data_IF_735347963552
#
_entry.id   IF_735347963552
#
_cell.length_a   1.000
_cell.length_b   1.000
_cell.length_c   1.000
_cell.angle_alpha   90.00
_cell.angle_beta   90.00
_cell.angle_gamma   90.00
#
_symmetry.space_group_name_H-M   'P 1'
#
loop_
_entity.id
_entity.type
_entity.pdbx_description
1 polymer ?
#
# COMPACT_ATOMS: atom_id res chain seq x y z
N UNK A 1 -7.04 10.76 -6.53
CA UNK A 1 -7.21 12.30 -6.18
C UNK A 1 -5.95 12.82 -5.48
N UNK A 2 -5.92 12.07 -4.37
CA UNK A 2 -4.96 11.95 -2.96
C UNK A 2 -3.89 11.76 -4.04
N UNK A 3 -3.25 10.93 -4.45
CA UNK A 3 -2.07 10.20 -5.12
C UNK A 3 -1.67 11.53 -6.08
N UNK A 4 -2.74 11.91 -7.45
CA UNK A 4 -2.24 12.83 -7.88
C UNK A 4 -1.91 14.72 -7.51
N UNK A 5 -2.35 14.33 -6.36
CA UNK A 5 -2.38 16.17 -5.10
C UNK A 5 -0.90 15.98 -4.66
N UNK A 6 -0.93 15.23 -3.94
CA UNK A 6 0.51 14.67 -3.05
C UNK A 6 1.50 14.47 -3.16
N UNK A 7 1.26 13.03 -4.04
CA UNK A 7 2.32 11.91 -4.57
C UNK A 7 2.91 12.11 -5.43
N UNK A 8 2.17 12.46 -6.60
CA UNK A 8 2.44 12.83 -8.37
C UNK A 8 3.72 13.76 -8.07
N UNK A 9 4.52 13.43 -8.71
CA UNK A 9 5.38 14.30 -9.37
C UNK A 9 5.23 15.32 -10.28
N UNK A 10 5.12 16.78 -10.13
CA UNK A 10 4.52 18.15 -10.31
C UNK A 10 5.88 18.52 -10.55
N UNK A 11 5.98 19.28 -11.81
CA UNK A 11 5.52 18.95 -13.38
C UNK A 11 5.48 17.10 -13.67
N UNK A 12 4.73 16.78 -14.63
CA UNK A 12 4.82 15.31 -14.48
C UNK A 12 5.80 14.71 -15.38
N UNK A 13 6.63 13.64 -14.90
CA UNK A 13 7.55 13.02 -16.26
C UNK A 13 6.79 12.66 -17.21
N UNK A 14 7.55 12.35 -18.38
CA UNK A 14 7.66 11.93 -19.56
C UNK A 14 7.16 10.62 -19.65
N UNK A 15 6.12 9.80 -20.59
CA UNK A 15 5.20 8.71 -20.38
C UNK A 15 7.27 7.73 -20.83
N UNK A 16 7.71 8.34 -21.33
CA UNK A 16 8.93 7.45 -21.82
C UNK A 16 9.94 7.20 -20.50
N UNK A 17 10.18 8.33 -19.68
CA UNK A 17 10.58 8.16 -18.55
C UNK A 17 10.10 7.10 -17.36
N UNK A 18 8.86 7.26 -16.81
CA UNK A 18 7.97 6.41 -16.27
C UNK A 18 8.16 5.14 -16.40
N UNK A 19 7.99 4.64 -18.23
CA UNK A 19 8.32 3.27 -18.38
C UNK A 19 9.47 2.89 -18.40
N UNK A 20 10.85 3.74 -18.56
CA UNK A 20 12.12 3.43 -18.13
C UNK A 20 12.43 3.13 -16.99
N UNK A 21 11.39 3.80 -15.37
CA UNK A 21 11.52 3.70 -14.50
C UNK A 21 11.31 2.56 -13.78
N UNK A 22 10.21 1.93 -14.71
CA UNK A 22 9.49 0.78 -14.14
C UNK A 22 10.44 -0.42 -14.79
N UNK A 23 10.70 -0.59 -15.99
CA UNK A 23 11.55 -1.40 -16.70
C UNK A 23 13.17 -1.03 -15.90
N UNK A 24 13.29 -0.65 -15.13
CA UNK A 24 14.54 -0.55 -14.69
C UNK A 24 14.50 -1.24 -13.10
N UNK A 25 13.18 -1.15 -12.62
CA UNK A 25 13.40 -1.32 -11.38
C UNK A 25 12.83 -2.93 -10.99
N UNK A 26 13.58 -3.17 -9.51
CA UNK A 26 13.44 -4.68 -9.18
C UNK A 26 12.12 -5.16 -9.22
N UNK A 27 11.28 -4.67 -9.02
CA UNK A 27 9.40 -4.49 -8.43
C UNK A 27 9.33 -3.61 -8.70
N UNK A 28 7.82 -3.59 -9.90
CA UNK A 28 7.23 -2.35 -9.53
C UNK A 28 5.42 -2.81 -9.61
N UNK A 29 4.70 -1.91 -9.37
CA UNK A 29 3.29 -1.82 -9.58
C UNK A 29 2.97 -1.53 -11.04
N UNK A 30 2.72 -2.46 -11.71
CA UNK A 30 2.53 -2.45 -13.00
C UNK A 30 1.53 -1.16 -13.56
N UNK A 31 1.63 -0.54 -14.73
CA UNK A 31 0.42 0.25 -14.87
C UNK A 31 0.32 1.92 -13.88
N UNK A 32 1.59 1.99 -13.16
CA UNK A 32 1.55 3.60 -12.87
C UNK A 32 1.90 4.34 -13.82
N UNK A 33 2.63 3.95 -14.78
CA UNK A 33 2.54 4.97 -16.69
C UNK A 33 1.20 5.10 -16.93
N UNK A 34 0.69 4.25 -16.85
CA UNK A 34 -0.96 4.14 -17.27
C UNK A 34 -1.71 5.20 -16.45
N UNK A 35 -1.48 5.73 -15.27
CA UNK A 35 -2.25 6.60 -14.81
C UNK A 35 -1.94 8.42 -15.32
N UNK A 36 -0.85 8.18 -16.34
CA UNK A 36 -0.65 9.74 -16.61
C UNK A 36 -1.77 10.54 -17.51
N UNK A 37 -2.33 10.06 -18.29
CA UNK A 37 -3.43 10.14 -19.29
C UNK A 37 -4.62 10.78 -17.96
N UNK A 38 -4.98 10.44 -17.02
CA UNK A 38 -6.03 9.79 -15.87
C UNK A 38 -5.45 11.05 -15.11
N UNK A 39 -4.10 11.36 -14.33
CA UNK A 39 -3.29 12.47 -14.23
C UNK A 39 -3.44 14.00 -14.79
N UNK A 40 -3.34 14.18 -15.85
CA UNK A 40 -3.42 15.12 -16.47
C UNK A 40 -4.69 15.67 -17.27
N UNK A 41 -5.58 14.48 -17.20
CA UNK A 41 -7.01 14.87 -17.40
C UNK A 41 -7.54 15.62 -15.64
N UNK A 42 -7.92 15.26 -14.80
CA UNK A 42 -7.82 15.60 -13.20
C UNK A 42 -7.00 16.53 -13.24
N UNK A 43 -5.90 16.45 -13.25
CA UNK A 43 -5.06 18.02 -12.64
C UNK A 43 -5.22 19.37 -13.60
N UNK A 44 -5.13 18.86 -14.69
CA UNK A 44 -5.14 20.02 -15.98
C UNK A 44 -3.83 20.92 -15.66
N UNK A 45 -3.08 19.92 -15.26
CA UNK A 45 -1.37 20.50 -15.55
C UNK A 45 -0.97 20.68 -17.02
N UNK A 46 -0.66 21.94 -17.19
CA UNK A 46 -0.15 22.53 -18.19
C UNK A 46 1.53 22.38 -18.81
N UNK A 47 2.10 20.92 -18.37
CA UNK A 47 3.52 20.63 -18.42
C UNK A 47 3.40 19.82 -20.54
N UNK A 48 4.42 20.02 -20.54
CA UNK A 48 4.82 19.08 -22.22
C UNK A 48 4.11 18.05 -22.52
N UNK A 49 4.26 17.06 -21.36
CA UNK A 49 4.21 15.85 -20.74
C UNK A 49 2.92 15.21 -20.70
N UNK A 50 1.82 16.40 -20.41
CA UNK A 50 0.46 16.81 -20.13
C UNK A 50 -0.09 16.88 -21.41
N UNK A 51 0.47 17.83 -21.97
CA UNK A 51 0.09 18.39 -23.34
C UNK A 51 0.16 17.20 -24.50
N UNK A 52 0.80 16.06 -24.65
CA UNK A 52 0.61 14.70 -25.58
C UNK A 52 -0.12 14.10 -25.53
N UNK A 53 -0.99 13.99 -24.44
CA UNK A 53 -2.16 12.90 -23.81
C UNK A 53 -3.29 13.67 -24.65
N UNK A 54 -3.73 15.24 -24.83
CA UNK A 54 -4.34 15.68 -25.43
C UNK A 54 -5.96 15.70 -24.59
N UNK A 55 -6.03 15.55 -23.21
CA UNK A 55 -6.89 15.09 -22.99
C UNK A 55 -7.71 16.00 -21.28
N UNK A 56 -7.09 17.32 -21.18
CA UNK A 56 -7.38 18.55 -20.58
C UNK A 56 -8.22 19.20 -20.97
N UNK A 57 -8.81 19.33 -22.35
CA UNK A 57 -9.37 20.06 -23.10
C UNK A 57 -11.18 20.51 -22.70
N UNK A 58 -11.48 19.55 -21.40
CA UNK A 58 -12.54 19.82 -20.93
C UNK A 58 -12.85 20.90 -20.33
N UNK A 59 -14.53 21.75 -20.48
CA UNK A 59 -14.30 23.17 -19.73
C UNK A 59 -15.41 23.08 -18.00
N UNK A 60 -13.91 22.46 -17.44
CA UNK A 60 -14.18 21.80 -15.88
C UNK A 60 -12.76 22.36 -15.73
N UNK A 61 -12.90 23.13 -13.75
CA UNK A 61 -11.53 22.80 -13.33
C UNK A 61 -10.97 21.51 -13.01
N UNK A 62 -9.68 21.84 -12.38
CA UNK A 62 -8.75 20.62 -11.95
C UNK A 62 -9.07 19.90 -10.79
N UNK A 63 -9.65 18.58 -10.63
CA UNK A 63 -9.64 18.45 -9.28
C UNK A 63 -8.20 17.96 -8.99
N UNK A 64 -7.80 19.41 -7.85
CA UNK A 64 -6.70 18.72 -7.41
C UNK A 64 -6.63 19.64 -6.05
N UNK A 65 -5.89 19.05 -4.93
CA UNK A 65 -5.92 19.72 -3.85
C UNK A 65 -4.91 20.42 -3.64
N UNK A 66 -5.16 21.66 -3.12
CA UNK A 66 -4.46 23.35 -2.96
C UNK A 66 -3.41 22.64 -1.89
N UNK A 67 -2.48 21.81 -1.64
CA UNK A 67 -1.30 21.92 -0.74
C UNK A 67 -1.41 22.94 0.30
N UNK A 68 -1.89 22.52 1.51
CA UNK A 68 -2.25 23.66 2.73
C UNK A 68 -1.02 23.85 3.35
N UNK A 69 -0.95 24.56 4.39
CA UNK A 69 -0.10 24.97 5.65
C UNK A 69 0.08 23.88 6.13
N UNK A 70 -0.57 22.69 6.42
CA UNK A 70 0.08 21.36 6.97
C UNK A 70 0.58 20.41 5.84
N UNK A 71 0.83 20.67 4.66
CA UNK A 71 1.50 19.60 3.43
C UNK A 71 2.97 19.38 4.41
N UNK A 72 3.51 18.21 4.09
CA UNK A 72 5.01 18.11 4.46
C UNK A 72 5.23 18.72 5.78
N UNK A 73 4.03 18.87 6.54
CA UNK A 73 4.82 18.95 7.78
C UNK A 73 3.81 17.82 9.30
N UNK A 74 4.88 17.48 9.77
CA UNK A 74 4.75 16.73 11.17
C UNK A 74 3.41 16.96 11.96
N UNK A 75 2.55 16.43 11.85
CA UNK A 75 1.64 16.30 12.94
C UNK A 75 1.78 16.22 14.71
N UNK A 76 0.98 17.25 15.38
CA UNK A 76 1.34 17.08 16.69
C UNK A 76 0.35 16.16 17.15
N UNK A 77 0.14 15.01 18.01
CA UNK A 77 -0.87 14.30 18.75
C UNK A 77 -1.71 15.14 19.67
N UNK A 78 -2.94 15.67 19.46
CA UNK A 78 -3.96 16.48 20.70
C UNK A 78 -3.64 15.61 22.06
N UNK A 79 -3.90 16.65 23.01
CA UNK A 79 -3.79 15.56 24.29
C UNK A 79 -5.09 14.77 24.56
N UNK A 80 -6.05 14.87 23.49
CA UNK A 80 -7.35 14.02 24.06
C UNK A 80 -7.68 13.09 22.92
N UNK A 81 -6.13 13.04 22.15
CA UNK A 81 -6.29 11.89 20.86
C UNK A 81 -4.95 10.86 21.19
N UNK A 82 -5.04 10.20 19.98
CA UNK A 82 -4.27 8.55 20.56
C UNK A 82 -4.06 8.54 18.75
N UNK A 83 -2.97 7.86 18.79
CA UNK A 83 -2.57 7.17 17.10
C UNK A 83 -1.88 5.55 17.48
N UNK A 84 -3.10 4.86 16.39
CA UNK A 84 -2.26 3.94 16.36
C UNK A 84 -2.20 3.56 14.96
N UNK A 85 -0.28 3.32 14.43
CA UNK A 85 0.45 2.53 13.63
C UNK A 85 -0.26 1.05 13.43
N UNK A 86 -0.58 0.55 12.27
CA UNK A 86 0.15 -0.80 12.00
C UNK A 86 0.51 -1.27 10.86
N UNK A 87 1.89 -1.72 10.32
CA UNK A 87 2.64 -2.14 9.45
C UNK A 87 2.74 -3.68 9.00
N UNK A 88 3.12 -3.94 7.95
CA UNK A 88 3.62 -5.17 7.66
C UNK A 88 4.83 -5.02 7.22
N UNK A 89 5.94 -6.07 7.70
CA UNK A 89 7.38 -6.08 7.34
C UNK A 89 7.74 -6.87 6.13
N UNK A 90 6.70 -7.02 5.01
CA UNK A 90 6.66 -7.54 3.68
C UNK A 90 5.78 -6.86 3.21
N UNK A 91 5.22 -6.29 3.24
CA UNK A 91 4.64 -4.76 2.51
C UNK A 91 5.54 -4.00 1.46
N UNK A 92 5.63 -4.64 0.41
CA UNK A 92 6.40 -3.77 -0.85
C UNK A 92 5.28 -2.77 -1.59
N UNK A 93 4.46 -2.43 -1.06
CA UNK A 93 3.50 -1.09 -1.67
C UNK A 93 3.98 0.15 -0.92
N UNK A 94 3.62 0.15 1.05
CA UNK A 94 3.94 0.58 2.13
C UNK A 94 5.16 0.58 2.62
N UNK A 95 6.29 0.26 2.54
CA UNK A 95 7.36 -0.61 3.55
C UNK A 95 7.76 -0.02 4.85
N UNK A 96 7.72 -0.98 5.86
CA UNK A 96 7.67 -0.67 7.02
C UNK A 96 8.88 0.39 7.16
N UNK A 97 9.83 0.42 6.83
CA UNK A 97 10.60 1.45 7.46
C UNK A 97 9.47 3.11 7.34
N UNK A 98 8.71 3.27 5.94
CA UNK A 98 7.88 4.49 6.24
C UNK A 98 7.19 4.70 7.04
N UNK A 99 6.57 3.55 8.07
CA UNK A 99 5.86 3.76 9.01
C UNK A 99 6.27 4.06 10.53
N UNK A 100 7.27 3.54 10.28
CA UNK A 100 8.29 3.68 11.44
C UNK A 100 9.20 5.20 11.08
N UNK A 101 9.68 5.71 10.22
CA UNK A 101 9.50 7.03 9.62
C UNK A 101 8.20 7.97 10.41
N UNK A 102 7.15 8.03 9.88
CA UNK A 102 6.10 8.38 10.32
C UNK A 102 5.78 8.15 12.08
N UNK A 103 6.05 7.12 12.30
CA UNK A 103 5.88 7.09 13.80
C UNK A 103 6.93 8.04 14.67
N UNK A 104 7.87 7.87 14.74
CA UNK A 104 8.94 8.73 14.87
C UNK A 104 8.73 10.51 14.54
N UNK A 105 8.25 10.26 13.33
CA UNK A 105 8.05 11.85 13.22
C UNK A 105 6.55 12.57 13.87
N UNK A 106 6.13 11.77 14.42
CA UNK A 106 4.69 12.10 14.81
C UNK A 106 5.39 13.10 16.18
N UNK A 107 4.80 14.03 16.68
CA UNK A 107 5.22 15.01 17.96
C UNK A 107 3.73 14.57 18.82
N UNK A 108 4.63 13.74 20.03
CA UNK A 108 3.69 13.14 21.29
C UNK A 108 3.49 11.79 21.40
N UNK A 109 3.37 11.27 22.48
CA UNK A 109 3.91 10.07 22.96
C UNK A 109 2.48 9.30 23.34
N UNK A 110 1.58 9.64 22.79
CA UNK A 110 0.43 8.99 22.85
C UNK A 110 0.16 8.20 21.58
N UNK A 111 0.94 7.05 21.12
CA UNK A 111 1.28 6.67 19.96
C UNK A 111 1.88 5.06 19.76
N UNK A 112 1.12 4.23 19.12
CA UNK A 112 2.00 2.52 18.99
C UNK A 112 1.80 2.45 17.74
N UNK A 113 2.98 1.41 17.57
CA UNK A 113 2.98 1.01 15.83
C UNK A 113 3.61 -0.56 16.50
N UNK A 114 2.74 -1.01 15.74
CA UNK A 114 2.64 -2.63 15.68
C UNK A 114 2.84 -3.14 14.23
N UNK A 115 3.94 -3.51 14.01
CA UNK A 115 4.94 -4.42 13.07
C UNK A 115 4.91 -5.57 13.13
N UNK A 116 3.73 -5.84 11.82
CA UNK A 116 4.05 -7.37 11.98
C UNK A 116 4.25 -8.30 11.13
N UNK A 117 5.21 -9.43 11.17
CA UNK A 117 6.54 -9.58 11.02
C UNK A 117 6.33 -10.29 9.24
N UNK A 118 5.23 -10.30 8.84
CA UNK A 118 4.86 -11.66 7.89
C UNK A 118 3.61 -11.07 7.10
N UNK A 119 3.06 -9.96 7.45
CA UNK A 119 1.90 -9.29 6.69
C UNK A 119 1.99 -8.82 5.65
N UNK A 120 1.71 -8.53 4.49
CA UNK A 120 1.56 -7.77 3.26
C UNK A 120 0.77 -6.51 3.39
N UNK A 121 0.35 -5.94 2.29
CA UNK A 121 -0.34 -4.53 2.20
C UNK A 121 -1.46 -4.53 2.44
N UNK A 122 -1.68 -3.71 3.50
CA UNK A 122 -3.10 -3.64 4.26
C UNK A 122 -3.77 -4.60 5.37
N UNK A 123 -2.43 -4.58 6.47
CA UNK A 123 -2.71 -5.32 7.67
C UNK A 123 -3.85 -5.26 8.47
N UNK A 124 -4.87 -4.90 8.07
CA UNK A 124 -6.46 -5.09 8.69
C UNK A 124 -7.00 -6.29 8.60
N UNK A 125 -6.57 -6.72 7.02
CA UNK A 125 -7.19 -7.54 5.67
C UNK A 125 -6.29 -8.76 5.63
N UNK A 126 -4.54 -8.62 6.17
CA UNK A 126 -3.72 -9.45 5.87
C UNK A 126 -2.65 -10.44 6.67
N UNK A 127 -3.66 -9.66 7.89
CA UNK A 127 -2.84 -10.77 9.48
C UNK A 127 -3.77 -11.97 9.40
N UNK A 128 -4.17 -12.65 8.77
CA UNK A 128 -4.92 -14.38 8.96
C UNK A 128 -4.61 -15.03 10.26
N UNK A 129 -5.26 -14.98 11.09
CA UNK A 129 -4.97 -16.17 12.05
C UNK A 129 -4.91 -17.45 11.83
N UNK A 130 -5.36 -17.69 10.85
CA UNK A 130 -5.29 -19.55 10.08
C UNK A 130 -4.57 -19.48 8.94
N UNK A 131 -3.73 -20.15 8.95
CA UNK A 131 -2.36 -20.44 7.97
C UNK A 131 -3.67 -21.21 6.50
N UNK A 132 -3.46 -20.17 5.41
CA UNK A 132 -4.21 -20.64 4.39
C UNK A 132 -5.67 -20.37 4.56
N UNK A 133 -5.98 -19.90 5.49
CA UNK A 133 -7.43 -19.54 5.52
C UNK A 133 -7.74 -18.72 5.17
N UNK A 134 -8.22 -17.34 3.87
CA UNK A 134 -8.23 -15.87 3.44
C UNK A 134 -9.89 -15.50 4.51
N UNK A 135 -10.91 -16.69 4.84
CA UNK A 135 -11.95 -16.19 5.39
C UNK A 135 -11.48 -16.46 7.29
N UNK A 136 -10.69 -16.94 7.55
CA UNK A 136 -10.31 -16.53 8.60
C UNK A 136 -10.37 -15.32 9.41
N UNK A 137 -10.69 -14.53 10.75
CA UNK A 137 -10.38 -13.83 11.27
C UNK A 137 -8.88 -12.94 11.44
N UNK A 138 -8.83 -11.61 11.39
CA UNK A 138 -6.85 -10.77 11.35
C UNK A 138 -6.86 -10.53 12.41
N UNK A 139 -6.12 -10.70 12.95
CA UNK A 139 -4.90 -9.88 14.28
C UNK A 139 -5.22 -8.53 13.72
N UNK A 140 -4.99 -7.62 12.71
CA UNK A 140 -4.99 -6.35 12.41
C UNK A 140 -6.39 -5.88 12.91
N UNK A 141 -7.55 -6.38 12.49
CA UNK A 141 -9.02 -6.19 12.23
C UNK A 141 -9.40 -6.59 14.20
N UNK A 142 -8.94 -7.16 14.67
CA UNK A 142 -9.18 -7.75 16.39
C UNK A 142 -8.10 -6.53 16.97
N UNK A 143 -7.12 -5.97 16.72
CA UNK A 143 -6.09 -4.85 17.21
C UNK A 143 -7.33 -3.39 16.61
N UNK A 144 -7.67 -3.16 15.68
CA UNK A 144 -8.43 -2.20 15.46
C UNK A 144 -9.95 -1.92 16.12
N UNK A 145 -10.53 -3.25 16.34
CA UNK A 145 -11.33 -2.97 17.20
C UNK A 145 -11.30 -2.86 18.33
N UNK A 146 -10.54 -3.05 19.52
CA UNK A 146 -9.79 -3.30 20.45
C UNK A 146 -9.72 -1.93 20.62
N UNK A 147 -8.48 -0.91 19.47
CA UNK A 147 -8.36 -0.17 20.30
C UNK A 147 -9.37 1.26 20.10
N UNK A 148 -10.66 0.93 19.14
CA UNK A 148 -11.91 1.61 18.85
C UNK A 148 -12.81 1.73 20.06
N UNK A 149 -12.98 -0.08 20.92
CA UNK A 149 -13.82 -0.14 22.15
C UNK A 149 -13.17 0.21 23.26
N UNK A 150 -11.83 1.06 23.55
CA UNK A 150 -11.59 1.58 24.11
C UNK A 150 -11.28 2.98 23.88
N UNK A 151 -11.71 3.56 23.26
CA UNK A 151 -11.89 4.47 22.84
C UNK A 151 -10.52 5.44 22.76
N UNK A 152 -9.95 4.50 22.03
CA UNK A 152 -8.05 5.02 21.91
C UNK A 152 -6.92 5.00 23.26
N UNK A 153 -7.39 4.32 24.08
CA UNK A 153 -6.80 4.10 25.06
C UNK A 153 -5.11 2.85 24.72
N UNK A 154 -4.22 3.19 24.49
CA UNK A 154 -3.39 2.53 24.00
C UNK A 154 -2.91 1.77 25.57
N UNK A 155 -2.93 2.16 26.21
CA UNK A 155 -3.04 1.22 27.54
C UNK A 155 -3.55 -0.08 27.95
N UNK A 156 -4.90 0.04 27.25
CA UNK A 156 -5.65 -0.91 26.91
C UNK A 156 -6.09 -1.73 25.96
N UNK A 157 -4.86 -1.39 25.31
CA UNK A 157 -4.86 -2.25 23.68
C UNK A 157 -4.38 -3.40 24.16
N UNK A 158 -5.61 -4.39 23.71
CA UNK A 158 -5.48 -6.05 23.32
C UNK A 158 -4.99 -5.79 21.87
N UNK A 159 -3.49 -6.83 22.13
CA UNK A 159 -2.63 -6.80 20.84
C UNK A 159 -2.36 -8.35 21.41
N UNK A 160 -2.55 -9.31 22.10
CA UNK A 160 -2.65 -10.50 22.54
C UNK A 160 -2.32 -11.67 20.90
N UNK A 161 -2.98 -11.37 20.37
CA UNK A 161 -3.23 -12.12 18.65
C UNK A 161 -2.16 -11.75 17.61
N UNK A 162 -0.92 -10.88 18.20
CA UNK A 162 0.27 -10.72 17.22
C UNK A 162 1.43 -11.70 17.97
N UNK A 163 1.43 -12.42 18.87
CA UNK A 163 2.17 -13.69 19.56
C UNK A 163 1.99 -14.94 18.98
N UNK A 164 0.43 -14.35 18.60
CA UNK A 164 -0.45 -15.94 18.26
C UNK A 164 -0.65 -15.92 16.65
N UNK A 165 0.26 -15.04 15.94
CA UNK A 165 -0.01 -15.70 14.56
C UNK A 165 0.92 -16.60 14.28
N UNK A 166 0.32 -17.00 12.98
CA UNK A 166 0.63 -18.28 12.17
C UNK A 166 2.30 -18.05 11.80
N UNK A 167 2.65 -18.85 11.97
CA UNK A 167 4.33 -19.06 11.16
C UNK A 167 4.59 -18.59 9.86
N UNK A 168 5.31 -17.92 9.33
CA UNK A 168 5.64 -17.59 7.87
C UNK A 168 5.65 -18.54 7.03
N UNK A 169 5.06 -19.30 5.84
CA UNK A 169 4.69 -20.37 5.48
C UNK A 169 4.94 -20.13 3.82
N UNK A 170 6.40 -20.43 3.46
CA UNK A 170 6.50 -20.71 1.83
C UNK A 170 5.84 -21.92 1.09
N UNK A 171 5.11 -22.78 1.29
CA UNK A 171 4.20 -23.54 0.95
C UNK A 171 2.95 -22.78 -0.42
N UNK A 172 3.19 -22.52 -1.15
CA UNK A 172 2.15 -22.40 -2.15
C UNK A 172 1.35 -22.90 -2.78
N UNK A 173 -0.35 -23.20 -2.52
CA UNK A 173 -1.14 -24.25 -2.94
C UNK A 173 -0.87 -24.46 -4.62
N UNK A 174 -1.00 -25.96 -4.77
CA UNK A 174 -0.38 -26.37 -6.08
C UNK A 174 -1.30 -25.66 -7.51
N UNK A 175 -2.88 -25.40 -7.07
CA UNK A 175 -3.75 -24.84 -7.81
C UNK A 175 -3.30 -23.27 -8.10
N UNK A 176 -2.45 -22.40 -7.06
CA UNK A 176 -1.69 -20.97 -7.52
C UNK A 176 -0.59 -21.58 -8.16
N UNK A 177 0.56 -22.59 -7.90
CA UNK A 177 1.40 -22.71 -8.40
C UNK A 177 1.28 -23.20 -10.20
N UNK A 178 0.58 -23.60 -10.40
CA UNK A 178 0.08 -23.98 -11.74
C UNK A 178 -0.65 -23.08 -12.56
N UNK A 179 -1.17 -22.41 -11.89
CA UNK A 179 -2.32 -21.54 -11.74
C UNK A 179 -1.72 -19.77 -12.63
N UNK A 180 -0.59 -19.93 -11.40
CA UNK A 180 -0.04 -18.20 -11.91
C UNK A 180 1.23 -18.12 -12.06
N UNK A 181 1.75 -19.64 -11.73
CA UNK A 181 3.55 -19.43 -12.19
C UNK A 181 3.65 -20.90 -13.70
N UNK A 182 2.27 -21.79 -13.95
CA UNK A 182 2.23 -22.66 -15.15
C UNK A 182 3.26 -23.25 -15.04
N UNK A 183 3.53 -23.86 -13.70
CA UNK A 183 4.68 -24.91 -13.34
C UNK A 183 4.29 -25.90 -12.49
N UNK A 184 5.17 -27.00 -11.58
CA UNK A 184 4.59 -27.94 -10.96
C UNK A 184 5.48 -27.91 -9.83
N UNK A 185 6.36 -26.37 -9.52
CA UNK A 185 7.02 -26.30 -8.67
C UNK A 185 7.65 -24.38 -8.19
N UNK A 186 6.88 -23.62 -7.39
CA UNK A 186 6.66 -22.37 -6.75
C UNK A 186 8.12 -21.96 -7.03
N UNK A 187 9.48 -22.33 -6.42
CA UNK A 187 10.52 -22.11 -6.45
C UNK A 187 11.54 -22.22 -7.77
N UNK A 188 11.62 -23.66 -8.28
CA UNK A 188 12.25 -24.28 -9.28
C UNK A 188 11.95 -25.13 -10.26
N UNK A 189 10.61 -24.39 -10.58
CA UNK A 189 9.92 -25.16 -11.48
C UNK A 189 10.41 -24.56 -12.68
N UNK A 190 9.73 -25.49 -13.87
CA UNK A 190 10.03 -24.76 -15.38
C UNK A 190 8.96 -24.54 -15.90
N UNK A 191 8.65 -23.36 -16.56
CA UNK A 191 7.35 -23.29 -17.33
C UNK A 191 6.53 -24.39 -17.91
N UNK A 192 5.41 -24.77 -18.09
CA UNK A 192 5.15 -25.52 -18.69
C UNK A 192 3.78 -25.35 -19.39
N UNK A 193 3.49 -24.77 -20.87
CA UNK A 193 2.98 -24.43 -21.07
C UNK A 193 1.48 -25.15 -21.47
N UNK A 194 1.24 -26.56 -20.97
CA UNK A 194 0.08 -27.42 -21.07
C UNK A 194 -0.83 -26.59 -19.47
N UNK A 195 -0.10 -26.06 -18.94
CA UNK A 195 -1.09 -25.37 -17.62
C UNK A 195 -1.23 -23.71 -17.80
N UNK A 196 -1.23 -23.69 -19.24
CA UNK A 196 -1.65 -21.69 -19.81
C UNK A 196 -2.72 -22.43 -20.41
N UNK A 197 -4.12 -22.71 -20.15
CA UNK A 197 -5.05 -22.92 -20.93
C UNK A 197 -5.27 -21.42 -21.79
N UNK A 198 -4.98 -21.75 -23.31
CA UNK A 198 -5.33 -20.63 -24.09
C UNK A 198 -6.74 -20.11 -24.91
N UNK A 199 -6.59 -18.83 -23.50
CA UNK A 199 -7.86 -18.02 -23.36
C UNK A 199 -7.69 -16.76 -24.03
#
# INVERSE_FOLDING_TARGET
LIVYSELWESPSPSLSELKTRIAKAKMSSEGVYAMAPQYCAFTKEKSKSCDEFNVSHYNADGIVYKRDQYWNKTATIPSQASVLLMSGKLDPQTPNKYAEYLFNALKGDKKELIAFDYASHGTVWTTWMEAGDMSSETCGMKVLASYVRNGGDLARLDKSCVDEMPAFNLTIPDDYVTGYLATDDAYDGVFNSSYVSSS
#
